data_IF_868682072246
#
_entry.id   IF_868682072246
#
_cell.length_a   1.000
_cell.length_b   1.000
_cell.length_c   1.000
_cell.angle_alpha   90.00
_cell.angle_beta   90.00
_cell.angle_gamma   90.00
#
_symmetry.space_group_name_H-M   'P 1'
#
loop_
_entity.id
_entity.type
_entity.pdbx_description
1 polymer ?
#
# COMPACT_ATOMS: atom_id res chain seq x y z
N UNK A 1 -6.50 -5.26 19.48
CA UNK A 1 -6.70 -5.11 17.93
C UNK A 1 -5.61 -5.06 17.17
N UNK A 2 -5.83 -5.45 16.07
CA UNK A 2 -3.99 -6.07 15.26
C UNK A 2 -4.25 -5.13 13.79
N UNK A 3 -4.89 -3.52 14.18
CA UNK A 3 -4.72 -3.04 12.99
C UNK A 3 -3.29 -2.38 12.50
N UNK A 4 -3.07 -2.60 11.43
CA UNK A 4 -1.57 -2.03 10.84
C UNK A 4 -1.30 -0.13 10.86
N UNK A 5 -0.02 0.13 11.30
CA UNK A 5 -0.14 1.45 10.99
C UNK A 5 0.77 1.39 10.16
N UNK A 6 0.02 2.31 9.17
CA UNK A 6 0.51 3.04 7.88
C UNK A 6 1.32 3.63 7.48
N UNK A 7 2.30 3.88 6.72
CA UNK A 7 3.39 4.89 6.65
C UNK A 7 4.51 4.17 5.37
N UNK A 8 4.88 5.05 4.49
CA UNK A 8 5.81 4.82 3.83
C UNK A 8 6.93 3.94 4.34
N UNK A 9 7.86 3.22 3.44
CA UNK A 9 8.39 2.33 4.27
C UNK A 9 9.81 2.90 4.03
N UNK A 10 10.07 3.62 3.44
CA UNK A 10 11.55 4.68 3.51
C UNK A 10 11.63 5.70 4.18
N UNK A 11 10.43 6.89 4.03
CA UNK A 11 10.45 7.84 4.89
C UNK A 11 9.59 7.85 5.93
N UNK A 12 8.83 6.77 6.00
CA UNK A 12 7.42 7.38 7.29
C UNK A 12 6.79 8.07 7.31
N UNK A 13 6.66 8.88 6.09
CA UNK A 13 5.97 9.80 5.65
C UNK A 13 4.37 8.96 6.14
N UNK A 14 3.09 9.55 6.54
CA UNK A 14 2.09 8.93 6.78
C UNK A 14 1.05 9.50 6.10
N UNK A 15 0.44 8.94 5.33
CA UNK A 15 -1.04 9.06 4.46
C UNK A 15 -1.82 9.57 4.81
N UNK A 16 -3.06 11.02 4.75
CA UNK A 16 -4.20 11.42 5.18
C UNK A 16 -5.36 11.03 4.70
N UNK A 17 -6.27 11.01 4.87
CA UNK A 17 -7.85 10.73 4.50
C UNK A 17 -8.10 11.54 3.21
N UNK A 18 -7.21 12.94 3.20
CA UNK A 18 -7.44 13.69 1.91
C UNK A 18 -6.73 13.56 0.79
N UNK A 19 -5.50 12.84 0.76
CA UNK A 19 -4.72 12.20 0.31
C UNK A 19 -5.30 11.71 -1.08
N UNK A 20 -4.58 11.66 -2.24
CA UNK A 20 -5.46 10.84 -3.66
C UNK A 20 -4.24 10.74 -3.94
N UNK A 21 -4.77 9.15 -5.10
CA UNK A 21 -3.21 8.73 -6.03
C UNK A 21 -4.29 8.07 -7.26
N UNK A 22 -3.55 8.33 -8.53
CA UNK A 22 -4.52 7.81 -9.69
C UNK A 22 -4.11 6.86 -10.60
N UNK A 23 -4.82 6.04 -10.52
CA UNK A 23 -4.96 5.08 -11.54
C UNK A 23 -4.29 5.34 -12.78
N UNK A 24 -2.61 5.41 -12.71
CA UNK A 24 -1.74 6.20 -13.90
C UNK A 24 -2.40 5.55 -15.18
N UNK A 25 -2.43 6.41 -16.02
CA UNK A 25 -2.71 6.03 -17.55
C UNK A 25 -1.31 5.70 -17.97
N UNK A 26 -0.89 6.67 -17.42
CA UNK A 26 0.86 6.68 -18.35
C UNK A 26 1.52 4.69 -17.75
N UNK A 27 0.83 4.31 -16.76
CA UNK A 27 1.28 2.75 -16.41
C UNK A 27 0.14 1.82 -16.56
N UNK A 28 -0.85 2.57 -17.78
CA UNK A 28 -2.20 1.36 -17.91
C UNK A 28 -2.90 1.50 -17.46
N UNK A 29 -3.49 2.77 -16.16
CA UNK A 29 -4.29 2.63 -15.78
C UNK A 29 -5.46 3.43 -16.36
N UNK A 30 -6.56 3.67 -15.71
CA UNK A 30 -8.02 4.45 -15.96
C UNK A 30 -8.31 5.56 -15.85
N UNK A 31 -7.16 6.23 -14.65
CA UNK A 31 -7.02 7.47 -14.68
C UNK A 31 -8.21 8.02 -13.33
N UNK A 32 -8.60 7.21 -12.66
CA UNK A 32 -9.06 7.19 -11.48
C UNK A 32 -8.28 7.90 -10.31
N UNK A 33 -9.05 8.23 -9.75
CA UNK A 33 -8.25 9.43 -8.69
C UNK A 33 -8.86 8.92 -7.25
N UNK A 34 -8.27 8.43 -6.15
CA UNK A 34 -9.18 7.57 -5.06
C UNK A 34 -7.30 7.89 -3.76
N UNK A 35 -8.22 7.26 -3.02
CA UNK A 35 -7.10 6.84 -1.57
C UNK A 35 -6.68 5.42 -1.69
N UNK A 36 -5.33 5.28 -2.32
CA UNK A 36 -5.38 4.06 -2.67
C UNK A 36 -5.25 3.13 -1.24
N UNK A 37 -5.62 3.77 -0.08
CA UNK A 37 -5.59 2.60 1.20
C UNK A 37 -7.11 2.40 1.38
N UNK A 38 -7.49 2.79 0.47
CA UNK A 38 -9.34 2.73 1.38
C UNK A 38 -9.81 1.35 0.69
N UNK A 39 -8.64 0.84 -0.50
CA UNK A 39 -8.89 -0.33 -0.90
C UNK A 39 -8.26 -1.20 -1.35
N UNK A 40 -7.00 -1.07 -0.27
CA UNK A 40 -6.10 -2.05 -0.33
C UNK A 40 -5.04 -1.90 -1.62
N UNK A 41 -4.70 -0.84 -2.69
CA UNK A 41 -4.54 -0.46 -3.85
C UNK A 41 -5.36 -1.20 -4.93
N UNK A 42 -6.61 -1.61 -4.93
CA UNK A 42 -7.07 -1.80 -5.73
C UNK A 42 -7.70 -0.73 -6.58
N UNK A 43 -7.64 -0.24 -7.58
CA UNK A 43 -8.67 0.82 -8.33
C UNK A 43 -10.12 0.54 -8.53
N UNK A 44 -10.97 1.36 -8.07
CA UNK A 44 -12.09 1.82 -7.73
C UNK A 44 -12.77 1.62 -9.38
N UNK A 45 -12.08 2.23 -9.86
CA UNK A 45 -12.92 2.43 -11.30
C UNK A 45 -12.25 1.29 -12.68
N UNK A 46 -11.50 0.57 -12.50
CA UNK A 46 -11.04 -0.35 -13.34
C UNK A 46 -10.83 -1.49 -12.53
N UNK A 47 -10.40 -1.92 -11.78
CA UNK A 47 -10.59 -3.27 -10.25
C UNK A 47 -8.92 -3.76 -10.46
N UNK A 48 -8.10 -3.01 -10.91
CA UNK A 48 -6.52 -3.19 -11.46
C UNK A 48 -5.97 -3.00 -9.68
N UNK A 49 -5.79 -3.90 -9.45
CA UNK A 49 -4.72 -4.10 -8.28
C UNK A 49 -3.04 -3.51 -8.44
N UNK A 50 -3.07 -2.14 -7.64
CA UNK A 50 -1.53 -1.78 -7.59
C UNK A 50 -0.92 -2.52 -6.56
N UNK A 51 0.50 -2.86 -7.19
CA UNK A 51 1.41 -3.67 -6.06
C UNK A 51 2.59 -2.96 -5.82
N UNK A 52 2.53 -1.25 -6.24
CA UNK A 52 3.33 -0.39 -5.28
C UNK A 52 2.21 0.70 -5.20
N UNK A 53 3.33 1.48 -4.35
CA UNK A 53 2.14 2.92 -3.99
C UNK A 53 3.55 4.19 -3.91
N UNK A 54 3.65 5.09 -4.80
CA UNK A 54 4.07 6.20 -4.77
C UNK A 54 4.04 7.14 -3.69
N UNK A 55 5.32 7.55 -3.03
CA UNK A 55 5.16 8.82 -1.59
C UNK A 55 5.24 10.18 -2.66
N UNK A 56 4.16 10.82 -1.91
CA UNK A 56 4.60 12.19 -2.37
C UNK A 56 5.66 12.86 -1.70
N UNK A 57 5.88 11.95 -0.49
CA UNK A 57 7.09 13.23 0.61
C UNK A 57 8.44 12.85 -0.05
N UNK A 58 8.87 11.61 -0.14
CA UNK A 58 9.97 11.07 -0.57
C UNK A 58 10.48 10.62 -2.19
N UNK A 59 9.07 10.50 -2.88
CA UNK A 59 9.00 10.18 -4.32
C UNK A 59 9.33 8.97 -4.69
N UNK A 60 9.28 8.25 -4.07
CA UNK A 60 9.45 6.71 -4.31
C UNK A 60 8.70 5.68 -4.21
N UNK A 61 8.43 4.85 -5.22
CA UNK A 61 7.57 4.10 -5.25
C UNK A 61 8.17 2.88 -4.50
N UNK A 62 7.14 2.18 -3.67
CA UNK A 62 7.40 0.80 -2.64
C UNK A 62 6.72 -0.09 -2.61
N UNK A 63 6.81 -1.46 -2.49
CA UNK A 63 5.93 -2.38 -2.64
C UNK A 63 4.62 -1.77 -1.79
N UNK A 64 2.90 -2.05 -2.12
CA UNK A 64 2.14 -1.54 -1.78
C UNK A 64 1.89 -2.10 -0.10
N UNK A 65 1.91 -3.38 -0.05
CA UNK A 65 2.26 -4.43 0.83
C UNK A 65 3.24 -3.56 2.14
N UNK A 66 4.19 -3.23 2.29
CA UNK A 66 5.34 -2.75 2.81
C UNK A 66 4.65 -1.25 3.65
N UNK A 67 3.88 -0.59 3.15
CA UNK A 67 3.09 0.20 3.85
C UNK A 67 2.34 -0.05 4.97
N UNK A 68 2.27 -1.32 5.39
CA UNK A 68 0.88 -1.68 6.43
C UNK A 68 2.25 -2.09 7.36
N UNK A 69 2.33 -2.26 8.84
CA UNK A 69 3.45 -2.73 9.88
C UNK A 69 2.43 -2.68 10.60
N UNK A 70 2.20 -4.14 11.15
CA UNK A 70 1.34 -4.77 11.85
C UNK A 70 2.56 -4.76 13.39
N UNK A 71 1.31 -4.77 14.25
CA UNK A 71 1.94 -4.88 15.72
C UNK A 71 2.55 -6.17 16.02
N UNK A 72 3.76 -5.99 16.65
CA UNK A 72 4.76 -7.20 16.81
C UNK A 72 3.84 -8.01 17.16
N UNK A 73 3.79 -9.54 17.19
CA UNK A 73 3.19 -10.42 17.38
C UNK A 73 1.86 -10.70 16.79
N UNK A 74 1.44 -10.06 15.97
CA UNK A 74 0.67 -10.27 14.76
C UNK A 74 0.54 -11.04 13.52
N UNK A 75 1.66 -11.09 13.42
CA UNK A 75 1.71 -11.69 11.69
C UNK A 75 1.29 -12.92 12.02
N UNK A 76 1.69 -13.32 11.95
CA UNK A 76 2.15 -13.97 11.68
C UNK A 76 2.15 -14.33 11.44
N UNK A 77 1.53 -14.74 11.74
CA UNK A 77 1.75 -15.10 10.96
C UNK A 77 1.16 -15.51 10.10
N UNK A 78 1.69 -15.35 9.81
CA UNK A 78 1.82 -15.25 8.43
C UNK A 78 2.35 -15.41 7.88
N UNK A 79 2.62 -15.58 8.27
CA UNK A 79 3.72 -15.71 7.77
C UNK A 79 4.51 -15.59 7.55
N UNK A 80 4.86 -16.03 7.72
CA UNK A 80 5.16 -15.95 7.36
C UNK A 80 5.45 -16.84 7.15
N UNK A 81 4.78 -16.82 7.25
CA UNK A 81 5.40 -17.52 6.41
C UNK A 81 5.90 -17.52 6.09
N UNK A 82 5.38 -17.23 5.84
CA UNK A 82 5.63 -17.47 5.59
C UNK A 82 6.49 -17.60 5.29
N UNK A 83 6.28 -17.32 4.81
CA UNK A 83 6.91 -17.99 4.87
C UNK A 83 7.74 -18.35 4.35
N UNK A 84 7.10 -18.07 4.34
CA UNK A 84 7.58 -18.60 4.25
C UNK A 84 8.02 -18.53 3.91
N UNK A 85 8.04 -18.26 3.67
CA UNK A 85 8.00 -18.83 2.77
C UNK A 85 8.67 -18.47 2.20
N UNK A 86 8.36 -18.00 2.54
CA UNK A 86 8.99 -17.61 2.26
C UNK A 86 9.30 -17.76 2.05
N UNK A 87 9.08 -17.61 2.03
CA UNK A 87 9.28 -17.96 2.05
C UNK A 87 9.84 -18.05 1.69
#
# INVERSE_FOLDING_TARGET
MNEPQIFCPRCAWRPQGEDRWQCSPRMGGCGTVWNTFWTAGVCPGCSYRWQITFCPSCRQFSPHEDWYHWPEGSTQERERELEVGRD
#
